data_IF_371132574514
#
_entry.id   IF_371132574514
#
_cell.length_a   1.000
_cell.length_b   1.000
_cell.length_c   1.000
_cell.angle_alpha   90.00
_cell.angle_beta   90.00
_cell.angle_gamma   90.00
#
_symmetry.space_group_name_H-M   'P 1'
#
loop_
_entity.id
_entity.type
_entity.pdbx_description
1 polymer ?
#
# COMPACT_ATOMS: atom_id res chain seq x y z
N UNK A 1 -16.39 20.43 26.66
CA UNK A 1 -16.47 20.37 24.85
C UNK A 1 -16.75 19.10 24.10
N UNK A 2 -17.19 19.02 23.06
CA UNK A 2 -17.25 18.05 22.36
C UNK A 2 -16.87 18.71 20.92
N UNK A 3 -15.55 18.23 20.25
CA UNK A 3 -15.68 17.71 19.06
C UNK A 3 -14.40 16.84 18.66
N UNK A 4 -14.10 16.15 18.54
CA UNK A 4 -12.97 15.43 18.05
C UNK A 4 -12.40 15.04 16.69
N UNK A 5 -11.46 15.35 16.13
CA UNK A 5 -11.43 15.44 14.44
C UNK A 5 -10.85 14.51 14.47
N UNK A 6 -10.91 12.80 14.03
CA UNK A 6 -10.48 12.10 14.07
C UNK A 6 -10.88 10.85 12.15
N UNK A 7 -11.69 11.52 11.72
CA UNK A 7 -12.20 10.92 10.83
C UNK A 7 -11.64 11.19 9.66
N UNK A 8 -11.09 12.19 9.16
CA UNK A 8 -11.32 12.91 7.97
C UNK A 8 -9.81 12.48 7.40
N UNK A 9 -8.53 12.08 7.82
CA UNK A 9 -7.50 11.40 7.35
C UNK A 9 -7.21 10.00 6.84
N UNK A 10 -8.11 9.05 7.36
CA UNK A 10 -8.34 7.61 7.25
C UNK A 10 -9.54 7.63 5.84
N UNK A 11 -10.25 8.10 5.17
CA UNK A 11 -10.75 7.84 3.87
C UNK A 11 -9.65 8.81 2.94
N UNK A 12 -9.47 9.85 2.79
CA UNK A 12 -8.06 10.47 1.57
C UNK A 12 -7.08 9.40 1.48
N UNK A 13 -6.55 9.08 3.06
CA UNK A 13 -5.39 7.98 2.23
C UNK A 13 -5.77 6.89 1.31
N UNK A 14 -7.08 6.32 1.68
CA UNK A 14 -7.69 5.20 1.10
C UNK A 14 -7.81 5.50 -0.44
N UNK A 15 -8.58 6.32 -0.91
CA UNK A 15 -9.07 6.88 -2.06
C UNK A 15 -7.73 7.46 -2.45
N UNK A 16 -6.58 7.56 -1.80
CA UNK A 16 -5.16 8.15 -2.60
C UNK A 16 -4.41 6.73 -2.82
N UNK A 17 -4.60 5.10 -1.86
CA UNK A 17 -4.27 4.16 -2.17
C UNK A 17 -4.75 3.37 -3.22
N UNK A 18 -5.99 3.31 -3.44
CA UNK A 18 -6.91 2.89 -4.80
C UNK A 18 -6.63 3.47 -5.78
N UNK A 19 -6.46 5.06 -5.73
CA UNK A 19 -6.02 5.59 -7.23
C UNK A 19 -4.45 5.22 -7.65
N UNK A 20 -4.07 4.90 -6.67
CA UNK A 20 -2.05 4.70 -6.94
C UNK A 20 -2.25 3.16 -7.35
N UNK A 21 -2.76 2.08 -6.68
CA UNK A 21 -3.47 1.09 -7.35
C UNK A 21 -3.68 1.02 -9.23
N UNK A 22 -4.73 1.48 -8.84
CA UNK A 22 -5.48 2.15 -10.26
C UNK A 22 -4.73 2.50 -11.71
N UNK A 23 -3.65 3.08 -11.01
CA UNK A 23 -2.56 3.89 -11.97
C UNK A 23 -1.34 2.58 -12.55
N UNK A 24 -1.05 1.81 -11.30
CA UNK A 24 0.23 0.68 -11.31
C UNK A 24 -0.89 -0.41 -12.49
N UNK A 25 -1.91 -0.27 -12.38
CA UNK A 25 -2.40 -1.92 -13.20
C UNK A 25 -2.52 -1.12 -14.82
N UNK A 26 -2.96 -0.13 -15.03
CA UNK A 26 -2.51 0.81 -16.03
C UNK A 26 -1.19 0.94 -16.29
N UNK A 27 -0.16 1.10 -15.94
CA UNK A 27 1.28 1.39 -16.36
C UNK A 27 1.44 0.13 -16.74
N UNK A 28 1.57 -1.23 -16.21
CA UNK A 28 1.08 -2.98 -16.48
C UNK A 28 0.76 -3.26 -17.56
N UNK A 29 -0.37 -2.92 -17.48
CA UNK A 29 -1.19 -3.11 -19.05
C UNK A 29 -0.38 -2.84 -20.46
N UNK A 30 0.04 -1.03 -20.27
CA UNK A 30 0.36 -0.48 -21.25
C UNK A 30 2.12 -0.95 -21.76
N UNK A 31 2.88 -1.37 -20.38
CA UNK A 31 3.63 -2.34 -20.68
C UNK A 31 3.46 -3.59 -21.33
N UNK A 32 2.61 -4.21 -20.80
CA UNK A 32 2.35 -5.59 -21.47
C UNK A 32 2.22 -5.48 -22.54
N UNK A 33 1.56 -4.32 -23.23
CA UNK A 33 1.34 -4.48 -24.96
C UNK A 33 2.45 -4.31 -25.82
N UNK A 34 3.38 -3.79 -25.01
CA UNK A 34 4.33 -3.84 -25.80
C UNK A 34 4.45 -3.04 -26.99
N UNK A 35 3.72 -2.00 -27.31
CA UNK A 35 3.67 -1.22 -28.17
C UNK A 35 4.52 0.68 -27.85
N UNK A 36 4.56 0.51 -26.73
CA UNK A 36 5.25 2.24 -26.23
C UNK A 36 6.62 2.34 -26.82
N UNK A 37 7.61 3.26 -27.39
CA UNK A 37 8.84 3.87 -27.63
C UNK A 37 9.56 3.36 -26.06
N UNK A 38 10.92 2.86 -26.47
CA UNK A 38 11.60 2.83 -25.24
C UNK A 38 11.97 3.47 -24.49
N UNK A 39 11.82 5.08 -24.62
CA UNK A 39 11.78 5.90 -23.85
C UNK A 39 10.58 6.40 -22.36
N UNK A 40 9.42 5.92 -23.19
CA UNK A 40 8.03 6.16 -23.05
C UNK A 40 7.99 4.72 -21.84
N UNK A 41 8.47 3.46 -22.42
CA UNK A 41 8.84 2.50 -21.45
C UNK A 41 9.40 2.28 -20.31
N UNK A 42 10.45 2.87 -20.45
CA UNK A 42 11.44 3.51 -18.92
C UNK A 42 10.77 4.46 -18.32
N UNK A 43 10.03 5.67 -18.80
CA UNK A 43 9.19 6.55 -17.96
C UNK A 43 8.41 5.62 -17.45
N UNK A 44 7.22 4.81 -17.78
CA UNK A 44 6.22 3.82 -17.54
C UNK A 44 6.63 3.20 -16.07
N UNK A 45 7.75 2.67 -16.76
CA UNK A 45 8.60 1.56 -15.68
C UNK A 45 8.71 2.40 -14.26
N UNK A 46 9.72 3.34 -14.70
CA UNK A 46 10.03 4.11 -13.14
C UNK A 46 8.93 4.33 -12.66
N UNK A 47 7.52 4.70 -13.40
CA UNK A 47 6.69 5.48 -12.34
C UNK A 47 6.22 3.77 -11.46
N UNK A 48 5.63 3.13 -12.30
CA UNK A 48 5.36 1.64 -11.75
C UNK A 48 6.14 1.49 -10.46
N UNK A 49 7.50 1.51 -10.25
CA UNK A 49 8.53 1.29 -9.41
C UNK A 49 8.03 2.02 -8.31
N UNK A 50 7.93 3.41 -8.60
CA UNK A 50 7.73 4.45 -7.57
C UNK A 50 6.41 4.05 -6.91
N UNK A 51 5.33 3.88 -7.61
CA UNK A 51 4.07 3.30 -7.06
C UNK A 51 3.40 2.06 -6.18
N UNK A 52 4.69 0.96 -6.53
CA UNK A 52 5.05 0.14 -6.15
C UNK A 52 5.12 0.30 -4.64
N UNK A 53 6.72 1.02 -4.32
CA UNK A 53 6.92 1.38 -3.15
C UNK A 53 6.28 2.28 -2.03
N UNK A 54 5.24 3.24 -2.76
CA UNK A 54 4.30 3.86 -2.21
C UNK A 54 3.73 2.92 -1.59
N UNK A 55 2.96 2.04 -2.44
CA UNK A 55 1.72 0.74 -2.37
C UNK A 55 2.14 0.21 -1.24
N UNK A 56 3.52 -0.15 -1.05
CA UNK A 56 4.20 -1.08 0.09
C UNK A 56 4.37 0.11 1.86
N UNK A 57 4.68 0.59 1.50
CA UNK A 57 5.14 2.23 2.33
C UNK A 57 3.12 1.82 3.24
N UNK A 58 2.44 2.29 2.64
CA UNK A 58 1.14 2.63 3.05
C UNK A 58 0.55 0.80 3.32
N UNK A 59 0.75 0.29 3.09
CA UNK A 59 0.96 -1.42 3.69
C UNK A 59 0.86 -1.51 4.85
N UNK A 60 2.62 -1.02 4.91
CA UNK A 60 3.40 -1.23 6.00
C UNK A 60 2.86 -0.64 7.70
N UNK A 61 2.47 0.74 7.04
CA UNK A 61 1.86 1.81 8.31
C UNK A 61 0.73 1.67 8.71
N UNK A 62 -0.34 0.63 7.87
CA UNK A 62 -1.68 0.02 8.25
C UNK A 62 -1.61 -1.36 8.89
N UNK A 63 -0.84 -2.02 8.28
CA UNK A 63 0.00 -3.37 9.21
C UNK A 63 0.51 -2.77 10.78
N UNK A 64 1.28 -1.61 10.93
CA UNK A 64 1.67 -0.95 12.23
C UNK A 64 0.66 -0.87 13.16
N UNK A 65 -0.78 -0.14 12.43
CA UNK A 65 -1.02 0.30 13.83
C UNK A 65 -2.67 -0.53 13.44
N UNK A 66 -2.62 -1.69 13.04
CA UNK A 66 -3.47 -2.90 13.36
C UNK A 66 -2.96 -3.67 14.57
N UNK A 67 -1.21 -3.83 14.09
CA UNK A 67 -0.63 -4.55 15.49
C UNK A 67 -0.43 -3.70 16.76
N UNK A 68 -0.81 -1.69 16.52
CA UNK A 68 -1.37 -1.10 18.14
C UNK A 68 -2.18 -1.10 18.64
N UNK A 69 -3.49 -1.50 17.63
CA UNK A 69 -4.42 -1.66 17.99
C UNK A 69 -5.09 -2.88 18.57
N UNK A 70 -4.48 -3.86 18.13
CA UNK A 70 -4.60 -5.62 18.71
C UNK A 70 -3.74 -5.81 20.42
N UNK A 71 -2.46 -4.83 20.47
CA UNK A 71 -1.54 -4.78 21.51
C UNK A 71 -2.16 -4.34 22.92
N UNK A 72 -2.80 -3.12 22.19
CA UNK A 72 -3.69 -2.03 23.06
C UNK A 72 -5.35 -2.33 23.93
N UNK A 73 -5.51 -3.84 22.63
CA UNK A 73 -7.10 -4.63 23.12
C UNK A 73 -7.19 -5.86 23.70
N UNK A 74 -5.72 -6.41 24.07
CA UNK A 74 -5.06 -7.40 24.78
C UNK A 74 -4.40 -7.53 26.17
N UNK A 75 -4.76 -7.62 27.19
CA UNK A 75 -4.22 -7.79 28.00
C UNK A 75 -4.51 -8.98 27.96
N UNK A 76 -3.62 -10.12 27.44
CA UNK A 76 -3.20 -11.49 28.46
C UNK A 76 -4.01 -12.58 26.88
N UNK A 77 -3.06 -13.25 26.15
CA UNK A 77 -3.73 -14.36 25.62
C UNK A 77 -4.30 -14.46 24.38
N UNK A 78 -3.28 -14.24 23.19
CA UNK A 78 -4.06 -15.51 22.18
C UNK A 78 -2.65 -15.49 21.65
N UNK A 79 -1.93 -16.46 20.98
CA UNK A 79 -0.89 -17.32 20.05
C UNK A 79 -0.91 -16.92 18.82
N UNK A 80 0.31 -16.23 17.79
CA UNK A 80 0.53 -16.68 16.66
C UNK A 80 -0.02 -16.38 15.41
N UNK A 81 -0.45 -15.27 14.88
CA UNK A 81 -0.56 -14.69 13.95
C UNK A 81 0.66 -13.63 13.80
N UNK A 82 1.59 -13.79 13.80
CA UNK A 82 3.17 -13.10 13.13
C UNK A 82 2.40 -12.43 11.67
N UNK A 83 2.40 -10.79 11.92
CA UNK A 83 2.37 -10.25 10.43
C UNK A 83 3.55 -10.21 9.77
N UNK A 84 3.90 -11.57 8.87
CA UNK A 84 5.26 -11.60 8.24
C UNK A 84 4.82 -10.85 7.14
N UNK A 85 6.03 -9.79 6.72
CA UNK A 85 6.08 -8.78 6.04
C UNK A 85 5.86 -9.58 4.41
N UNK A 86 5.43 -8.88 3.48
CA UNK A 86 5.35 -9.46 2.47
C UNK A 86 6.74 -9.56 1.54
N UNK A 87 7.38 -10.29 1.55
CA UNK A 87 8.92 -10.27 0.77
C UNK A 87 8.44 -10.49 -0.65
N UNK A 88 8.45 -9.87 -1.58
CA UNK A 88 8.16 -10.19 -3.23
C UNK A 88 9.30 -10.85 -3.78
N UNK A 89 10.14 -11.33 -3.22
CA UNK A 89 11.13 -12.32 -3.62
C UNK A 89 11.40 -13.49 -2.61
N UNK A 90 10.40 -14.20 -1.69
CA UNK A 90 10.48 -15.54 -1.63
C UNK A 90 10.51 -16.29 -2.81
N UNK A 91 11.39 -17.09 -3.46
CA UNK A 91 11.57 -17.76 -4.20
C UNK A 91 10.36 -18.69 -4.49
#
# INVERSE_FOLDING_TARGET
MPKKPAQSDSTEQNVSFEHSLTELESIVTRLEAGELPLEEALSEFERGVQLARQGQQKLQQAEQRVQILLNDGNDGNDDDAALTPFTPNAE
#
